data_IF_717731947687
#
_entry.id   IF_717731947687
#
_cell.length_a   1.000
_cell.length_b   1.000
_cell.length_c   1.000
_cell.angle_alpha   90.00
_cell.angle_beta   90.00
_cell.angle_gamma   90.00
#
_symmetry.space_group_name_H-M   'P 1'
#
loop_
_entity.id
_entity.type
_entity.pdbx_description
1 polymer ?
#
# COMPACT_ATOMS: atom_id res chain seq x y z
N UNK A 1 14.51 -15.78 15.26
CA UNK A 1 16.04 -16.75 14.83
C UNK A 1 16.20 -17.75 15.49
N UNK A 2 15.84 -17.88 16.99
CA UNK A 2 16.34 -19.40 17.49
C UNK A 2 15.66 -20.56 17.43
N UNK A 3 14.22 -20.82 16.98
CA UNK A 3 13.84 -21.81 16.45
C UNK A 3 14.39 -22.63 14.70
N UNK A 4 15.14 -21.41 14.20
CA UNK A 4 15.79 -21.76 12.78
C UNK A 4 16.98 -21.96 12.93
N UNK A 5 17.98 -21.80 14.12
CA UNK A 5 19.06 -21.95 13.94
C UNK A 5 18.91 -23.42 14.65
N UNK A 6 17.76 -23.52 16.04
CA UNK A 6 18.13 -25.14 16.18
C UNK A 6 17.06 -26.08 15.35
N UNK A 7 16.77 -25.56 14.21
CA UNK A 7 15.84 -26.87 13.16
C UNK A 7 17.20 -27.09 12.19
N UNK A 8 18.19 -25.33 11.93
CA UNK A 8 19.43 -25.91 11.18
C UNK A 8 20.44 -26.70 11.90
N UNK A 9 20.92 -26.70 13.55
CA UNK A 9 21.28 -27.52 14.50
C UNK A 9 20.90 -28.84 14.22
N UNK A 10 19.30 -28.91 14.20
CA UNK A 10 18.99 -30.72 14.42
C UNK A 10 19.12 -31.43 12.94
N UNK A 11 19.22 -30.60 11.73
CA UNK A 11 18.86 -31.13 10.02
C UNK A 11 21.17 -31.68 10.34
N UNK A 12 21.16 -30.62 10.81
CA UNK A 12 22.81 -31.28 10.51
C UNK A 12 23.54 -32.29 11.48
N UNK A 13 22.65 -32.17 12.55
CA UNK A 13 23.48 -33.42 13.66
C UNK A 13 22.44 -35.07 13.23
N UNK A 14 21.57 -34.46 12.57
CA UNK A 14 20.82 -35.96 11.61
C UNK A 14 21.45 -36.68 10.55
N UNK A 15 22.52 -35.39 10.57
CA UNK A 15 23.05 -36.13 8.88
C UNK A 15 22.34 -35.69 7.28
N UNK A 16 21.48 -35.06 7.50
CA UNK A 16 20.88 -34.60 6.36
C UNK A 16 21.24 -33.72 6.06
N UNK A 17 21.89 -33.27 6.26
CA UNK A 17 23.15 -31.93 5.33
C UNK A 17 24.48 -32.64 5.63
N UNK A 18 24.76 -32.96 4.57
CA UNK A 18 26.50 -32.89 4.91
C UNK A 18 27.46 -31.96 4.17
N UNK A 19 27.23 -31.22 3.45
CA UNK A 19 27.64 -30.27 2.75
C UNK A 19 27.73 -29.06 3.19
N UNK A 20 29.22 -28.80 3.70
CA UNK A 20 29.63 -27.57 4.82
C UNK A 20 29.69 -26.27 4.11
N UNK A 21 29.29 -26.48 2.41
CA UNK A 21 28.58 -25.39 1.80
C UNK A 21 26.93 -24.82 1.71
N UNK A 22 26.85 -25.74 1.98
CA UNK A 22 25.17 -25.46 1.85
C UNK A 22 24.80 -25.68 3.30
N UNK A 23 25.19 -25.54 4.42
CA UNK A 23 25.30 -25.12 5.66
C UNK A 23 25.74 -23.97 5.82
N UNK A 24 26.34 -23.76 5.26
CA UNK A 24 26.91 -21.52 5.38
C UNK A 24 26.09 -20.77 4.44
N UNK A 25 25.37 -21.56 3.84
CA UNK A 25 24.24 -20.47 2.64
C UNK A 25 23.09 -20.77 3.18
N UNK A 26 22.54 -21.80 4.39
CA UNK A 26 21.45 -22.00 4.88
C UNK A 26 21.70 -21.13 6.31
N UNK A 27 22.44 -21.06 6.88
CA UNK A 27 22.83 -20.08 8.15
C UNK A 27 23.22 -18.90 7.75
N UNK A 28 23.17 -18.08 6.69
CA UNK A 28 23.72 -16.95 5.80
C UNK A 28 21.96 -16.52 5.84
N UNK A 29 21.53 -17.61 4.84
CA UNK A 29 20.00 -16.97 4.68
C UNK A 29 19.25 -16.99 6.25
N UNK A 30 19.24 -17.40 6.99
CA UNK A 30 18.98 -17.11 8.53
C UNK A 30 18.93 -15.97 8.72
N UNK A 31 20.42 -15.71 8.68
CA UNK A 31 21.20 -14.24 9.20
C UNK A 31 20.57 -13.03 8.39
N UNK A 32 20.82 -13.13 6.70
CA UNK A 32 19.90 -11.93 6.24
C UNK A 32 18.31 -12.00 6.44
N UNK A 33 17.50 -13.20 7.03
CA UNK A 33 16.04 -12.86 7.17
C UNK A 33 16.02 -12.36 8.85
N UNK A 34 16.83 -12.14 9.32
CA UNK A 34 16.95 -11.33 10.61
C UNK A 34 18.25 -10.86 10.83
N UNK A 35 18.14 -9.45 9.79
CA UNK A 35 19.26 -8.58 10.55
C UNK A 35 19.70 -7.85 11.44
N UNK A 36 17.99 -7.58 12.28
CA UNK A 36 17.65 -6.78 13.35
C UNK A 36 18.61 -7.28 14.91
N UNK A 37 18.25 -9.00 14.77
CA UNK A 37 19.01 -9.66 15.86
C UNK A 37 19.88 -10.57 15.62
N UNK A 38 20.74 -10.27 14.33
CA UNK A 38 22.21 -11.45 13.79
C UNK A 38 23.02 -10.86 14.85
N UNK A 39 23.12 -9.71 15.79
CA UNK A 39 24.09 -9.00 16.49
C UNK A 39 23.70 -9.17 17.85
N UNK A 40 23.19 -10.38 18.49
CA UNK A 40 23.26 -10.77 19.63
C UNK A 40 23.57 -12.28 19.77
N UNK A 41 23.79 -12.69 18.60
CA UNK A 41 23.88 -14.17 18.18
C UNK A 41 25.62 -14.38 17.98
N UNK A 42 26.28 -15.17 18.41
CA UNK A 42 27.78 -16.03 18.01
C UNK A 42 27.29 -16.86 17.42
N UNK A 43 27.56 -17.51 16.38
CA UNK A 43 27.36 -18.34 14.87
C UNK A 43 28.74 -19.13 15.04
N UNK A 44 29.10 -20.02 15.03
CA UNK A 44 30.41 -21.15 14.60
C UNK A 44 30.03 -22.07 14.39
N UNK A 45 30.51 -22.61 12.75
CA UNK A 45 30.14 -23.87 12.34
C UNK A 45 31.52 -25.02 12.55
N UNK A 46 31.89 -25.99 13.48
CA UNK A 46 33.29 -26.55 14.15
C UNK A 46 32.77 -27.43 13.46
N UNK A 47 34.18 -28.37 12.92
CA UNK A 47 34.18 -29.73 13.09
C UNK A 47 34.95 -30.36 14.33
N UNK A 48 34.25 -31.42 14.08
CA UNK A 48 34.13 -32.32 15.14
C UNK A 48 34.48 -33.88 15.15
N UNK A 49 34.75 -34.67 15.73
CA UNK A 49 35.48 -35.80 15.02
C UNK A 49 34.10 -36.59 14.19
N UNK A 50 32.89 -36.23 14.86
CA UNK A 50 31.85 -36.60 14.63
C UNK A 50 31.14 -35.72 13.34
N UNK A 51 31.93 -34.88 12.64
CA UNK A 51 31.37 -34.38 11.57
C UNK A 51 31.16 -32.95 11.81
N UNK A 52 30.65 -32.22 10.85
CA UNK A 52 30.48 -30.37 11.42
C UNK A 52 29.44 -30.41 11.86
N UNK A 53 29.79 -29.26 12.99
CA UNK A 53 28.15 -29.43 14.40
C UNK A 53 28.07 -27.76 14.14
N UNK A 54 26.92 -27.08 14.15
CA UNK A 54 26.07 -26.03 14.44
C UNK A 54 26.52 -25.51 16.06
N UNK A 55 27.24 -24.68 16.49
CA UNK A 55 27.25 -23.94 17.40
C UNK A 55 26.85 -22.37 17.59
N UNK A 56 26.04 -22.27 18.70
CA UNK A 56 25.32 -21.03 19.14
C UNK A 56 25.14 -20.53 20.36
N UNK A 57 25.05 -19.56 20.63
CA UNK A 57 25.12 -18.64 21.97
C UNK A 57 24.21 -17.23 21.50
N UNK A 58 23.89 -16.80 22.91
CA UNK A 58 23.29 -15.61 22.97
C UNK A 58 24.26 -14.44 23.12
N UNK A 59 24.83 -13.86 22.99
CA UNK A 59 25.83 -12.58 23.72
C UNK A 59 25.03 -12.08 24.87
N UNK A 60 25.54 -12.57 26.06
CA UNK A 60 24.57 -12.31 27.28
C UNK A 60 25.10 -10.46 27.56
N UNK A 61 26.31 -9.98 27.26
CA UNK A 61 26.62 -8.14 26.84
C UNK A 61 25.99 -7.80 26.34
N UNK A 62 25.57 -8.43 25.16
CA UNK A 62 24.46 -7.00 24.15
C UNK A 62 23.42 -7.61 24.53
N UNK A 63 22.62 -8.52 25.05
CA UNK A 63 21.22 -8.92 25.27
C UNK A 63 21.11 -7.82 26.69
N UNK A 64 21.96 -8.04 27.95
CA UNK A 64 21.70 -6.67 28.76
C UNK A 64 21.55 -5.36 28.18
N UNK A 65 22.77 -5.36 27.52
CA UNK A 65 22.55 -3.76 27.00
C UNK A 65 21.22 -3.56 26.21
N UNK A 66 20.94 -4.30 25.53
CA UNK A 66 19.66 -4.15 24.73
C UNK A 66 18.50 -3.87 25.48
N UNK A 67 18.09 -4.66 26.66
CA UNK A 67 17.19 -4.67 27.64
C UNK A 67 17.38 -3.17 28.34
N UNK A 68 18.77 -2.63 29.05
CA UNK A 68 18.83 -1.40 29.59
C UNK A 68 18.24 -0.71 28.76
N UNK A 69 18.63 -0.57 27.11
CA UNK A 69 18.49 0.31 26.64
C UNK A 69 16.83 0.21 25.56
N UNK A 70 16.29 -0.68 25.97
CA UNK A 70 14.98 -0.83 25.28
C UNK A 70 14.06 0.02 26.68
N UNK A 71 13.88 1.16 26.21
CA UNK A 71 12.94 2.13 27.47
C UNK A 71 11.15 1.75 27.45
N UNK A 72 10.35 1.54 28.18
CA UNK A 72 9.46 1.13 28.41
C UNK A 72 8.51 2.39 27.96
N UNK A 73 7.50 2.04 27.19
CA UNK A 73 6.52 3.01 26.69
C UNK A 73 5.66 3.00 27.79
N UNK A 74 5.46 4.51 27.88
CA UNK A 74 4.28 4.31 29.32
C UNK A 74 3.28 5.28 28.70
N UNK A 75 1.86 4.97 28.60
CA UNK A 75 0.57 5.04 28.30
C UNK A 75 0.12 5.65 29.47
N UNK A 76 -0.13 7.43 28.80
CA UNK A 76 -1.06 8.22 30.36
C UNK A 76 -1.93 8.29 29.55
N UNK A 77 -3.55 7.70 29.80
CA UNK A 77 -4.76 8.12 29.73
C UNK A 77 -5.95 8.40 30.10
N UNK A 78 -7.00 8.71 29.72
CA UNK A 78 -7.93 8.98 30.79
C UNK A 78 -9.59 7.99 30.27
N UNK A 79 -8.30 6.93 29.15
CA UNK A 79 -9.77 5.62 28.81
C UNK A 79 -9.42 4.63 29.94
N UNK A 80 -10.69 3.99 29.95
CA UNK A 80 -10.53 2.79 30.26
C UNK A 80 -10.75 1.93 29.65
N UNK A 81 -10.09 0.73 29.67
CA UNK A 81 -9.47 -0.49 28.77
C UNK A 81 -9.84 -1.58 29.72
N UNK A 82 -9.78 -2.81 29.56
CA UNK A 82 -9.89 -4.12 29.99
C UNK A 82 -8.42 -4.76 29.78
N UNK A 83 -7.42 -3.98 29.24
CA UNK A 83 -6.18 -4.37 28.49
C UNK A 83 -5.20 -3.77 28.02
N UNK A 84 -3.82 -3.81 28.16
CA UNK A 84 -2.93 -3.11 27.92
C UNK A 84 -2.80 -3.52 26.05
N UNK A 85 -3.19 -4.54 25.86
CA UNK A 85 -2.84 -4.36 24.19
C UNK A 85 -4.96 -3.41 23.16
N UNK A 86 -5.45 -3.51 24.21
CA UNK A 86 -6.23 -2.70 23.70
C UNK A 86 -6.32 -0.95 24.15
N UNK A 87 -5.69 -0.64 24.56
CA UNK A 87 -4.98 1.03 24.72
C UNK A 87 -3.96 0.87 24.09
N UNK A 88 -3.07 0.29 23.45
CA UNK A 88 -1.81 0.10 22.58
C UNK A 88 -2.73 0.09 21.30
N UNK A 89 -3.72 -0.69 21.22
CA UNK A 89 -4.22 -0.53 19.80
C UNK A 89 -4.99 0.83 19.47
N UNK A 90 -5.71 1.09 20.59
CA UNK A 90 -6.45 2.38 20.27
C UNK A 90 -5.34 3.67 20.06
N UNK A 91 -4.22 3.43 21.08
CA UNK A 91 -3.09 4.71 21.05
C UNK A 91 -2.55 4.58 19.46
N UNK A 92 -2.44 3.44 18.82
CA UNK A 92 -2.26 3.18 17.21
C UNK A 92 -2.73 3.69 16.09
N UNK A 93 -4.02 4.11 16.70
CA UNK A 93 -4.79 4.84 15.50
C UNK A 93 -4.64 6.22 15.29
N UNK A 94 -3.84 6.66 15.92
CA UNK A 94 -2.97 8.12 15.93
C UNK A 94 -1.83 8.18 14.78
N UNK A 95 -1.36 6.71 14.41
CA UNK A 95 -0.74 6.62 13.57
C UNK A 95 -1.30 7.15 12.13
N UNK A 96 -2.72 6.67 12.73
CA UNK A 96 -4.03 6.40 11.35
C UNK A 96 -4.15 8.19 10.74
N UNK A 97 -4.36 8.98 12.05
CA UNK A 97 -4.33 10.33 11.48
C UNK A 97 -3.34 11.36 11.21
N UNK A 98 -1.97 10.59 11.67
CA UNK A 98 -0.89 10.64 10.87
C UNK A 98 -1.39 10.87 9.22
N UNK A 99 -1.05 9.48 9.68
CA UNK A 99 -1.64 8.79 7.80
C UNK A 99 -2.55 9.48 6.83
N UNK A 100 -3.55 10.16 7.59
CA UNK A 100 -4.87 11.17 6.94
C UNK A 100 -3.94 12.59 6.95
N UNK A 101 -3.21 12.96 7.40
CA UNK A 101 -2.38 14.55 7.00
C UNK A 101 -1.50 14.33 6.52
N UNK A 102 -0.81 12.91 5.77
CA UNK A 102 0.09 12.70 5.03
C UNK A 102 -0.62 12.33 3.71
N UNK A 103 -1.54 12.03 3.42
CA UNK A 103 -2.24 11.85 2.37
C UNK A 103 -3.13 13.02 1.74
N UNK A 104 -3.65 13.80 2.41
CA UNK A 104 -4.11 14.92 2.29
C UNK A 104 -2.70 16.07 1.32
N UNK A 105 -1.28 15.98 2.15
CA UNK A 105 -0.29 16.74 1.16
C UNK A 105 0.26 16.06 0.29
N UNK A 106 0.42 14.85 0.08
CA UNK A 106 1.11 14.31 -1.05
C UNK A 106 -0.10 13.81 -2.14
N UNK A 107 -0.59 13.17 -1.58
CA UNK A 107 -1.71 12.35 -2.48
C UNK A 107 -2.70 13.15 -3.38
N UNK A 108 -3.35 14.01 -2.26
CA UNK A 108 -4.81 14.62 -2.37
C UNK A 108 -4.61 16.25 -2.99
N UNK A 109 -2.61 16.25 -2.75
CA UNK A 109 -2.17 18.31 -2.64
C UNK A 109 -3.21 19.08 -2.22
N UNK A 110 -3.86 18.72 -0.71
CA UNK A 110 -4.68 19.48 -0.52
C UNK A 110 -3.68 20.10 0.55
N UNK A 111 -2.17 20.93 0.71
CA UNK A 111 -1.46 21.87 1.50
C UNK A 111 -2.42 22.36 2.61
N UNK A 112 -1.72 22.77 3.79
CA UNK A 112 -2.57 24.21 4.06
C UNK A 112 -1.96 25.36 3.93
N UNK A 113 -2.67 26.01 3.15
CA UNK A 113 -2.46 27.26 2.70
C UNK A 113 -2.81 28.28 3.80
N UNK A 114 -2.13 29.27 3.95
CA UNK A 114 -2.09 30.23 4.74
C UNK A 114 -2.90 31.27 4.87
N UNK A 115 -4.33 30.74 5.28
CA UNK A 115 -5.72 31.56 5.17
C UNK A 115 -5.70 32.72 6.46
N UNK A 116 -5.46 33.64 6.17
CA UNK A 116 -5.93 34.82 7.04
C UNK A 116 -7.43 34.99 7.99
N UNK A 117 -8.14 34.93 7.27
CA UNK A 117 -9.55 35.07 7.67
C UNK A 117 -10.10 33.76 8.00
N UNK A 118 -11.11 33.75 9.11
CA UNK A 118 -11.45 32.94 9.91
C UNK A 118 -12.55 32.01 8.40
N UNK A 119 -13.27 32.49 8.52
CA UNK A 119 -14.42 31.90 7.12
C UNK A 119 -13.21 31.48 5.93
N UNK A 120 -11.96 31.46 5.68
CA UNK A 120 -11.00 31.00 4.78
C UNK A 120 -10.63 29.60 5.39
N UNK A 121 -10.19 29.67 6.28
CA UNK A 121 -9.71 28.40 7.11
C UNK A 121 -10.91 27.46 7.65
N UNK A 122 -12.21 27.82 7.73
CA UNK A 122 -13.31 26.93 7.47
C UNK A 122 -13.35 26.22 6.45
N UNK A 123 -13.17 26.87 5.44
CA UNK A 123 -13.51 26.29 4.14
C UNK A 123 -12.31 25.44 3.68
N UNK A 124 -11.91 25.70 3.95
CA UNK A 124 -10.44 24.85 3.28
C UNK A 124 -10.22 23.53 4.05
N UNK A 125 -10.97 23.45 5.80
CA UNK A 125 -10.94 22.41 6.55
C UNK A 125 -11.82 21.56 5.91
N UNK A 126 -13.09 22.11 5.43
CA UNK A 126 -14.17 21.47 5.04
C UNK A 126 -13.54 20.69 3.59
N UNK A 127 -13.06 21.73 2.37
CA UNK A 127 -12.72 20.45 1.38
C UNK A 127 -11.54 19.52 1.74
N UNK A 128 -10.60 20.33 2.27
CA UNK A 128 -9.65 18.87 3.24
C UNK A 128 -10.45 17.27 3.20
N UNK A 129 -11.36 17.59 4.62
CA UNK A 129 -12.29 16.68 4.99
C UNK A 129 -13.03 15.62 4.18
N UNK A 130 -13.50 16.85 3.10
CA UNK A 130 -14.33 15.85 2.04
C UNK A 130 -13.12 15.34 0.81
N UNK A 131 -12.36 15.98 0.86
CA UNK A 131 -11.56 14.95 -0.30
C UNK A 131 -10.64 14.16 1.05
N UNK A 132 -10.39 13.74 2.06
CA UNK A 132 -9.96 12.75 2.70
C UNK A 132 -10.95 11.90 3.01
N UNK A 133 -12.39 12.49 2.83
CA UNK A 133 -13.77 11.08 3.14
C UNK A 133 -13.58 10.06 1.92
N UNK A 134 -13.01 10.95 0.28
CA UNK A 134 -13.65 10.52 -0.74
C UNK A 134 -12.32 9.65 -0.95
N UNK A 135 -11.31 9.84 -0.56
CA UNK A 135 -9.76 8.91 -0.66
C UNK A 135 -10.04 7.57 0.10
N UNK A 136 -10.61 7.78 1.15
CA UNK A 136 -10.78 6.84 1.90
C UNK A 136 -11.90 6.03 1.79
N UNK A 137 -12.88 6.24 1.27
CA UNK A 137 -13.94 5.45 0.38
C UNK A 137 -13.71 4.76 -0.43
N UNK A 138 -12.80 5.48 -1.73
CA UNK A 138 -11.88 4.71 -2.41
C UNK A 138 -10.73 3.56 -1.98
N UNK A 139 -10.28 4.12 -1.28
CA UNK A 139 -9.87 2.98 -0.76
C UNK A 139 -10.49 1.61 -0.10
N UNK A 140 -11.59 2.19 0.61
CA UNK A 140 -12.00 0.70 0.87
C UNK A 140 -12.97 0.15 0.19
N UNK A 141 -13.37 1.05 -1.44
CA UNK A 141 -13.67 0.32 -1.97
C UNK A 141 -12.93 -0.74 -2.75
N UNK A 142 -11.79 -0.26 -3.50
CA UNK A 142 -10.66 -0.62 -3.66
C UNK A 142 -10.14 -2.40 -3.32
N UNK A 143 -10.76 -2.02 -1.63
CA UNK A 143 -9.66 -3.15 -0.68
C UNK A 143 -10.98 -4.31 -0.46
N UNK A 144 -12.65 -3.71 -0.89
CA UNK A 144 -14.01 -4.97 -0.41
C UNK A 144 -14.14 -5.59 -1.75
N UNK A 145 -13.39 -5.21 -2.77
CA UNK A 145 -13.68 -6.35 -3.95
C UNK A 145 -12.02 -6.67 -4.71
N UNK A 146 -11.88 -7.37 -4.29
CA UNK A 146 -10.57 -7.70 -5.22
C UNK A 146 -10.57 -8.15 -6.95
N UNK A 147 -9.37 -7.61 -7.61
CA UNK A 147 -9.37 -7.57 -8.92
C UNK A 147 -9.99 -9.03 -9.29
N UNK A 148 -10.66 -8.93 -10.74
CA UNK A 148 -11.48 -9.76 -11.14
C UNK A 148 -10.46 -11.13 -12.62
N UNK A 149 -9.09 -9.71 -12.14
CA UNK A 149 -8.29 -10.71 -13.20
C UNK A 149 -7.57 -11.46 -12.86
N UNK A 150 -7.12 -12.72 -12.72
CA UNK A 150 -5.29 -12.63 -12.36
C UNK A 150 -4.50 -12.60 -13.58
N UNK A 151 -3.53 -11.84 -12.52
CA UNK A 151 -2.54 -11.09 -13.51
C UNK A 151 -1.38 -12.56 -13.30
N UNK A 152 -1.19 -13.50 -14.27
CA UNK A 152 0.27 -15.02 -14.15
C UNK A 152 0.79 -13.93 -13.99
N UNK A 153 1.80 -13.98 -12.81
CA UNK A 153 3.46 -13.60 -12.63
C UNK A 153 3.72 -14.87 -13.34
N UNK A 154 5.02 -15.34 -14.34
CA UNK A 154 5.62 -15.60 -15.04
C UNK A 154 7.02 -16.25 -13.73
N UNK A 155 6.92 -15.77 -12.78
CA UNK A 155 7.45 -16.04 -11.43
C UNK A 155 7.14 -16.81 -10.67
N UNK A 156 5.53 -17.28 -10.41
CA UNK A 156 5.18 -18.09 -9.36
C UNK A 156 5.56 -17.08 -8.00
N UNK A 157 5.30 -16.26 -7.84
CA UNK A 157 5.66 -15.41 -6.81
C UNK A 157 4.43 -14.11 -7.16
N UNK A 158 3.57 -14.25 -6.20
CA UNK A 158 2.01 -13.23 -6.52
C UNK A 158 2.58 -12.10 -5.97
N UNK A 159 3.23 -10.96 -6.74
CA UNK A 159 3.33 -9.60 -6.23
C UNK A 159 2.57 -8.71 -6.82
N UNK A 160 1.33 -9.23 -6.66
CA UNK A 160 -0.58 -8.81 -6.90
C UNK A 160 -0.04 -7.36 -6.04
N UNK A 161 0.54 -6.32 -6.28
CA UNK A 161 0.65 -5.34 -5.72
C UNK A 161 -0.84 -4.48 -5.13
N UNK A 162 -1.79 -4.38 -3.89
CA UNK A 162 -2.93 -4.03 -3.92
C UNK A 162 -3.17 -2.54 -4.57
N UNK A 163 -3.80 -2.28 -5.32
CA UNK A 163 -4.26 -1.43 -6.12
C UNK A 163 -4.80 0.12 -5.53
N UNK A 164 -3.96 0.83 -5.15
CA UNK A 164 -4.11 2.07 -4.66
C UNK A 164 -4.78 3.20 -5.00
N UNK A 165 -5.44 4.00 -4.02
CA UNK A 165 -5.98 4.96 -4.71
C UNK A 165 -5.36 5.81 -5.60
N UNK A 166 -4.18 6.15 -5.20
CA UNK A 166 -3.54 7.07 -6.31
C UNK A 166 -3.43 6.55 -7.72
N UNK A 167 -3.08 5.41 -7.94
CA UNK A 167 -2.68 4.07 -8.98
C UNK A 167 -4.02 4.17 -9.92
N UNK A 168 -5.26 3.96 -8.87
CA UNK A 168 -6.39 3.66 -9.53
C UNK A 168 -6.73 5.42 -10.12
N UNK A 169 -6.70 6.30 -9.23
CA UNK A 169 -6.85 7.69 -9.95
C UNK A 169 -6.51 8.09 -10.97
N UNK A 170 -4.90 7.97 -11.22
CA UNK A 170 -3.56 7.89 -12.57
C UNK A 170 -4.51 6.86 -14.06
N UNK A 171 -4.87 6.02 -13.46
CA UNK A 171 -5.29 4.75 -14.67
C UNK A 171 -6.57 5.93 -15.34
N UNK A 172 -7.46 6.35 -14.28
CA UNK A 172 -8.86 6.38 -14.85
C UNK A 172 -8.88 8.19 -15.27
N UNK A 173 -7.88 8.93 -14.65
CA UNK A 173 -7.30 10.48 -15.27
C UNK A 173 -6.67 10.26 -16.84
N UNK A 174 -6.08 8.80 -17.64
CA UNK A 174 -6.28 9.07 -18.54
C UNK A 174 -7.71 8.17 -20.02
N UNK A 175 -9.06 8.14 -19.14
CA UNK A 175 -9.77 8.53 -19.74
C UNK A 175 -10.27 9.66 -20.37
N UNK A 176 -10.45 10.43 -21.28
CA UNK A 176 -10.87 11.36 -21.93
C UNK A 176 -11.92 11.30 -22.79
N UNK A 177 -13.36 11.92 -22.42
CA UNK A 177 -13.99 12.78 -23.88
C UNK A 177 -13.81 13.86 -24.88
N UNK A 178 -13.80 13.04 -25.71
CA UNK A 178 -13.42 13.88 -27.31
C UNK A 178 -15.23 14.58 -28.15
N UNK A 179 -15.19 15.85 -28.52
CA UNK A 179 -16.30 16.07 -29.22
C UNK A 179 -16.08 16.13 -30.74
N UNK A 180 -16.89 14.82 -31.44
CA UNK A 180 -16.32 14.74 -32.82
C UNK A 180 -17.18 15.45 -33.80
N UNK A 181 -16.69 16.79 -34.41
CA UNK A 181 -18.16 17.63 -35.06
C UNK A 181 -17.66 17.29 -36.27
N UNK A 182 -19.09 16.81 -37.09
CA UNK A 182 -18.90 16.13 -38.54
C UNK A 182 -19.94 17.42 -39.09
N UNK A 183 -19.31 18.18 -40.20
CA UNK A 183 -19.82 18.83 -40.73
C UNK A 183 -20.78 18.41 -42.32
N UNK A 184 -21.89 18.84 -42.24
CA UNK A 184 -23.16 18.09 -43.20
C UNK A 184 -22.69 18.76 -44.11
N UNK A 185 -23.54 18.09 -45.29
CA UNK A 185 -23.24 19.11 -46.74
C UNK A 185 -24.39 20.51 -46.75
N UNK A 186 -25.56 19.96 -45.72
CA UNK A 186 -26.49 21.21 -45.88
C UNK A 186 -26.39 22.55 -44.60
N UNK A 187 -24.77 22.19 -44.48
CA UNK A 187 -24.49 23.57 -43.51
C UNK A 187 -24.44 23.41 -42.00
N UNK A 188 -25.19 21.91 -41.87
CA UNK A 188 -25.48 21.93 -40.37
C UNK A 188 -24.36 21.32 -39.72
N UNK A 189 -24.26 21.39 -38.24
CA UNK A 189 -22.56 20.35 -37.83
C UNK A 189 -23.39 19.14 -37.03
N UNK A 190 -23.03 18.23 -37.12
CA UNK A 190 -23.06 17.09 -36.08
C UNK A 190 -21.88 16.73 -35.39
N UNK A 191 -22.47 17.27 -33.49
CA UNK A 191 -21.84 16.89 -32.45
C UNK A 191 -21.95 15.66 -31.54
N UNK A 192 -20.96 14.40 -32.03
CA UNK A 192 -20.68 13.16 -30.91
C UNK A 192 -19.53 13.36 -29.92
N UNK A 193 -19.98 13.45 -28.68
CA UNK A 193 -19.34 13.68 -27.68
C UNK A 193 -18.87 11.56 -27.27
N UNK A 194 -17.53 11.21 -27.61
CA UNK A 194 -17.43 9.77 -27.47
C UNK A 194 -16.27 9.90 -26.31
N UNK A 195 -16.17 9.09 -25.45
CA UNK A 195 -15.15 8.57 -24.44
C UNK A 195 -14.09 7.48 -24.72
N UNK A 196 -13.05 7.69 -24.93
CA UNK A 196 -11.80 6.72 -25.26
C UNK A 196 -12.52 5.57 -24.67
N UNK A 197 -11.78 4.58 -25.64
CA UNK A 197 -12.48 3.16 -25.06
C UNK A 197 -11.24 2.55 -23.81
N UNK A 198 -11.59 2.36 -22.68
CA UNK A 198 -11.12 1.63 -21.87
C UNK A 198 -9.97 0.93 -21.71
N UNK A 199 -8.43 0.52 -21.58
CA UNK A 199 -7.85 -0.53 -21.76
C UNK A 199 -8.11 -1.81 -20.82
N UNK A 200 -7.49 -2.81 -20.67
CA UNK A 200 -8.06 -4.02 -20.38
C UNK A 200 -7.62 -4.06 -18.29
N UNK A 201 -6.78 -3.40 -18.05
CA UNK A 201 -6.96 -2.53 -16.89
C UNK A 201 -7.28 -2.15 -16.10
N UNK A 202 -8.17 -0.79 -16.89
CA UNK A 202 -9.02 0.31 -16.66
C UNK A 202 -10.41 -0.57 -16.83
N UNK A 203 -10.62 -1.76 -17.62
CA UNK A 203 -12.22 -2.50 -17.92
C UNK A 203 -12.03 -2.92 -16.22
N UNK A 204 -10.92 -3.50 -15.69
CA UNK A 204 -10.97 -4.67 -14.45
C UNK A 204 -10.62 -3.40 -13.46
N UNK A 205 -10.48 -2.52 -13.40
CA UNK A 205 -10.82 -1.53 -12.09
C UNK A 205 -12.24 -0.73 -12.17
N UNK A 206 -12.57 -0.41 -13.58
CA UNK A 206 -13.99 0.09 -13.50
C UNK A 206 -14.72 -1.12 -13.37
N UNK A 207 -14.94 -2.16 -13.39
CA UNK A 207 -15.91 -3.43 -12.86
C UNK A 207 -15.17 -3.51 -11.60
N UNK A 208 -14.67 -3.44 -10.83
CA UNK A 208 -13.91 -3.49 -9.69
C UNK A 208 -15.16 -2.59 -8.91
N UNK A 209 -14.82 -1.08 -9.33
CA UNK A 209 -15.78 0.29 -8.94
C UNK A 209 -17.31 -0.28 -9.30
N UNK A 210 -17.59 -0.78 -10.11
CA UNK A 210 -19.06 -1.01 -10.06
C UNK A 210 -19.39 -0.30 -11.10
N UNK A 211 -18.86 0.28 -12.10
CA UNK A 211 -18.82 1.93 -12.91
C UNK A 211 -18.85 0.99 -14.29
N UNK A 212 -20.08 1.29 -14.59
CA UNK A 212 -20.52 1.10 -16.58
C UNK A 212 -19.61 2.15 -17.09
N UNK A 213 -19.14 2.34 -18.03
CA UNK A 213 -19.31 3.81 -18.64
C UNK A 213 -19.59 3.89 -20.04
N UNK A 214 -20.58 5.01 -20.41
CA UNK A 214 -21.53 4.69 -21.65
C UNK A 214 -20.62 5.33 -23.05
N UNK A 215 -20.94 4.47 -24.05
CA UNK A 215 -20.36 5.07 -25.28
C UNK A 215 -20.51 6.16 -25.72
N UNK A 216 -21.58 6.86 -25.12
CA UNK A 216 -21.60 8.06 -25.99
C UNK A 216 -21.95 8.53 -24.88
N UNK A 217 -21.38 10.27 -24.44
CA UNK A 217 -22.12 11.46 -23.21
C UNK A 217 -23.69 11.76 -24.49
N UNK A 218 -25.04 11.76 -24.15
CA UNK A 218 -26.06 12.28 -24.77
C UNK A 218 -25.93 13.83 -23.69
N UNK A 219 -24.96 14.75 -24.61
CA UNK A 219 -25.68 16.26 -24.00
C UNK A 219 -26.72 16.39 -24.95
N UNK A 220 -27.64 16.37 -24.03
CA UNK A 220 -29.24 17.00 -24.93
C UNK A 220 -28.85 18.91 -24.83
N UNK A 221 -27.77 19.27 -25.93
CA UNK A 221 -27.84 20.54 -25.94
C UNK A 221 -29.27 21.19 -27.06
N UNK A 222 -29.75 21.00 -27.25
CA UNK A 222 -30.29 21.40 -28.16
C UNK A 222 -29.79 22.37 -29.43
N UNK A 223 -29.79 22.05 -30.68
CA UNK A 223 -28.67 22.11 -31.59
C UNK A 223 -28.70 23.89 -31.35
N UNK A 224 -27.69 24.06 -31.23
CA UNK A 224 -27.93 26.05 -31.32
C UNK A 224 -28.20 26.55 -32.27
N UNK A 225 -29.36 27.29 -32.66
CA UNK A 225 -29.89 27.71 -33.83
C UNK A 225 -28.99 29.05 -33.52
N UNK A 226 -28.36 29.29 -34.55
CA UNK A 226 -26.84 30.60 -34.81
C UNK A 226 -26.17 30.62 -33.59
N UNK A 227 -24.86 30.30 -34.18
CA UNK A 227 -23.75 30.71 -33.25
C UNK A 227 -23.32 32.15 -33.19
N UNK A 228 -24.32 32.83 -34.60
CA UNK A 228 -24.06 34.45 -34.95
C UNK A 228 -24.65 35.55 -33.86
N UNK A 229 -25.29 34.87 -32.61
CA UNK A 229 -26.44 35.72 -32.01
C UNK A 229 -25.99 35.30 -30.54
N UNK A 230 -25.14 35.42 -30.03
CA UNK A 230 -24.21 35.41 -28.50
C UNK A 230 -23.25 35.52 -28.60
#
# INVERSE_FOLDING_TARGET
MEAALQGLQKAIATGQLKDRNKMERRLGKIQARHPQVNDLYDLDLRETGEGVRLFWQIKQDRKNWREAREGAYLLRTNLTAETAEELWSKYMQLTEAEASFRALKSELSVRPLYHQLEPRVKAHILVAFLGYALWVTLKHLLKRRPPVVPTPSASGVDNAQPMTPMRAIALLSTLQSADIVLPTTDGREIRLRRITEPTAEQKSLLRQLGISLPEHLRLQRECSADSAVA
#
